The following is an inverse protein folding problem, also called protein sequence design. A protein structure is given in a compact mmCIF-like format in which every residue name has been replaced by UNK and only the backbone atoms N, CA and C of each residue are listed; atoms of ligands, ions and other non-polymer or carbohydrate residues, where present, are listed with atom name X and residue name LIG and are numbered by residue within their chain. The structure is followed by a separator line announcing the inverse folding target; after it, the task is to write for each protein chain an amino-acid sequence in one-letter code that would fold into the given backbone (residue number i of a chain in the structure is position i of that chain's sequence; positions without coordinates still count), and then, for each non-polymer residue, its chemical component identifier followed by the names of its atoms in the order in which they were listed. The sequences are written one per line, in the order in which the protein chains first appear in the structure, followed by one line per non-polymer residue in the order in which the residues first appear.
data_IF_181614036199
#
_entry.id   IF_181614036199
#
_cell.length_a   1.000
_cell.length_b   1.000
_cell.length_c   1.000
_cell.angle_alpha   90.00
_cell.angle_beta   90.00
_cell.angle_gamma   90.00
#
_symmetry.space_group_name_H-M   'P 1'
#
loop_
_entity.id
_entity.type
_entity.pdbx_description
1 polymer ?
#
# COMPACT_ATOMS: atom_id res chain seq x y z
N UNK A 1 51.64 -0.29 -13.85
CA UNK A 1 51.38 -1.93 -14.56
C UNK A 1 50.68 -2.15 -14.52
N UNK A 2 50.29 -2.70 -16.40
CA UNK A 2 49.56 -3.55 -17.02
C UNK A 2 48.44 -4.38 -16.31
N UNK A 3 47.48 -4.40 -15.62
CA UNK A 3 47.12 -5.15 -14.79
C UNK A 3 46.35 -6.04 -16.02
N UNK A 4 46.68 -7.63 -16.16
CA UNK A 4 46.20 -8.17 -16.67
C UNK A 4 44.80 -8.89 -16.88
N UNK A 5 43.89 -8.27 -16.72
CA UNK A 5 42.66 -8.37 -16.95
C UNK A 5 42.35 -9.83 -17.16
N UNK A 6 41.81 -10.89 -15.92
CA UNK A 6 41.74 -12.33 -16.05
C UNK A 6 40.23 -12.23 -16.79
N UNK A 7 40.05 -13.24 -17.93
CA UNK A 7 38.58 -13.25 -18.24
C UNK A 7 38.00 -14.04 -17.71
N UNK A 8 38.69 -15.22 -16.72
CA UNK A 8 37.36 -16.04 -15.88
C UNK A 8 38.70 -17.06 -15.00
N UNK A 9 37.68 -16.62 -13.74
CA UNK A 9 38.46 -17.85 -12.56
C UNK A 9 37.81 -18.90 -12.44
N UNK A 10 38.16 -20.36 -12.40
CA UNK A 10 37.32 -21.12 -12.33
C UNK A 10 37.88 -21.89 -10.74
N UNK A 11 36.88 -21.74 -9.83
CA UNK A 11 37.18 -22.77 -8.66
C UNK A 11 36.37 -24.24 -8.48
N UNK A 12 37.41 -25.68 -8.81
CA UNK A 12 36.62 -26.49 -8.88
C UNK A 12 37.48 -27.14 -8.30
N UNK A 13 37.24 -27.59 -6.71
CA UNK A 13 37.66 -28.10 -5.41
C UNK A 13 36.85 -29.09 -5.33
N UNK A 14 36.74 -30.59 -5.44
CA UNK A 14 36.40 -31.83 -5.25
C UNK A 14 37.22 -32.32 -3.95
N UNK A 15 36.31 -32.55 -2.97
CA UNK A 15 36.79 -33.59 -1.71
C UNK A 15 35.27 -34.01 -1.74
N UNK A 16 36.09 -35.57 -0.74
CA UNK A 16 35.25 -36.51 -0.57
C UNK A 16 34.73 -37.02 1.00
N UNK A 17 35.69 -36.20 1.52
CA UNK A 17 35.61 -35.92 2.95
C UNK A 17 33.94 -34.88 3.10
N UNK A 18 33.33 -35.47 4.59
CA UNK A 18 32.43 -35.10 4.81
C UNK A 18 31.77 -33.57 5.91
N UNK A 19 33.08 -32.83 5.39
CA UNK A 19 33.24 -31.77 6.14
C UNK A 19 31.94 -30.72 5.91
N UNK A 20 31.01 -30.76 6.86
CA UNK A 20 29.89 -29.74 6.30
C UNK A 20 29.91 -28.25 6.40
N UNK A 21 30.96 -27.65 7.02
CA UNK A 21 30.99 -26.39 7.35
C UNK A 21 32.24 -25.14 6.81
N UNK A 22 32.68 -26.36 5.05
CA UNK A 22 33.30 -25.32 4.22
C UNK A 22 33.10 -24.59 3.77
N UNK A 23 33.52 -23.31 3.36
CA UNK A 23 33.06 -21.33 3.45
C UNK A 23 34.27 -21.37 2.38
N UNK A 24 33.65 -20.76 1.27
CA UNK A 24 34.62 -19.90 0.70
C UNK A 24 34.61 -18.44 1.06
N UNK A 25 36.06 -18.12 1.79
CA UNK A 25 36.10 -16.95 1.86
C UNK A 25 36.56 -16.19 0.87
N UNK A 26 36.78 -14.55 1.40
CA UNK A 26 37.13 -13.51 0.17
C UNK A 26 38.55 -14.03 -0.12
N UNK A 27 39.04 -14.00 -1.14
CA UNK A 27 40.54 -13.53 -1.56
C UNK A 27 40.88 -12.19 -2.85
N UNK A 28 41.80 -11.65 -2.27
CA UNK A 28 42.13 -10.29 -3.19
C UNK A 28 42.21 -10.20 -4.81
N UNK A 29 42.55 -11.79 -4.95
CA UNK A 29 42.29 -11.99 -6.54
C UNK A 29 41.32 -11.76 -7.35
N UNK A 30 40.00 -12.16 -6.88
CA UNK A 30 38.58 -12.62 -7.25
C UNK A 30 38.13 -11.48 -8.28
N UNK A 31 39.01 -9.44 -7.45
CA UNK A 31 38.56 -8.44 -8.39
C UNK A 31 39.42 -8.35 -10.09
N UNK A 32 40.40 -9.56 -9.65
CA UNK A 32 41.04 -9.18 -10.95
C UNK A 32 40.95 -9.59 -12.52
N UNK A 33 39.61 -10.92 -11.76
CA UNK A 33 38.50 -11.73 -13.17
C UNK A 33 37.18 -10.76 -13.59
N UNK A 34 37.22 -11.23 -15.01
CA UNK A 34 35.76 -10.44 -15.33
C UNK A 34 34.81 -11.52 -14.67
N UNK A 35 34.73 -12.89 -14.71
CA UNK A 35 33.49 -13.19 -14.35
C UNK A 35 34.64 -14.84 -13.62
N UNK A 36 34.05 -15.10 -12.29
CA UNK A 36 33.91 -16.28 -11.34
C UNK A 36 32.92 -17.55 -11.12
N UNK A 37 33.56 -18.72 -11.76
CA UNK A 37 32.74 -19.67 -12.04
C UNK A 37 32.74 -20.74 -10.86
N UNK A 38 32.17 -21.24 -9.98
CA UNK A 38 32.20 -22.00 -8.71
C UNK A 38 31.95 -23.33 -9.15
N UNK A 39 32.49 -24.25 -9.26
CA UNK A 39 32.23 -25.73 -9.70
C UNK A 39 33.12 -26.88 -7.82
N UNK A 40 32.12 -28.25 -8.39
CA UNK A 40 33.00 -29.09 -7.30
C UNK A 40 31.66 -29.38 -6.19
N UNK A 41 31.82 -29.97 -5.42
CA UNK A 41 31.84 -30.36 -4.38
C UNK A 41 31.69 -29.83 -2.77
N UNK A 42 33.51 -29.07 -2.60
CA UNK A 42 34.23 -28.67 -1.45
C UNK A 42 33.37 -27.78 -0.66
N UNK A 43 33.52 -26.72 -1.34
CA UNK A 43 32.08 -25.91 -0.15
C UNK A 43 31.02 -26.21 -0.47
N UNK A 44 30.51 -25.56 0.84
CA UNK A 44 28.65 -25.36 1.30
C UNK A 44 28.50 -24.28 1.45
N UNK A 45 29.28 -23.25 1.62
CA UNK A 45 29.32 -22.15 1.33
C UNK A 45 29.88 -21.05 1.74
N UNK A 46 29.46 -19.71 0.99
CA UNK A 46 29.69 -18.66 0.54
C UNK A 46 29.92 -17.27 1.77
N UNK A 47 31.18 -17.02 2.24
CA UNK A 47 31.10 -16.69 3.10
C UNK A 47 30.99 -14.96 3.48
N UNK A 48 30.67 -14.77 4.51
CA UNK A 48 30.55 -13.40 4.69
C UNK A 48 31.33 -12.46 4.12
N UNK A 49 30.95 -11.48 3.64
CA UNK A 49 31.69 -10.36 2.48
C UNK A 49 32.47 -10.97 1.60
N UNK A 50 32.16 -12.26 1.04
CA UNK A 50 32.99 -12.74 0.43
C UNK A 50 33.44 -11.78 -1.11
N UNK A 51 32.48 -11.74 -1.55
CA UNK A 51 32.61 -11.38 -3.32
C UNK A 51 32.02 -9.51 -2.55
N UNK A 52 32.17 -8.55 -1.35
CA UNK A 52 31.84 -7.31 -1.25
C UNK A 52 32.64 -6.61 -1.58
N UNK A 53 32.26 -5.13 -2.34
CA UNK A 53 33.06 -4.12 -2.44
C UNK A 53 33.86 -5.05 -3.81
N UNK A 54 33.74 -5.17 -4.90
CA UNK A 54 34.65 -5.58 -6.23
C UNK A 54 34.71 -4.60 -7.06
N UNK A 55 35.83 -5.09 -7.39
CA UNK A 55 36.33 -4.24 -8.85
C UNK A 55 35.70 -3.96 -9.57
N UNK A 56 36.08 -3.10 -10.68
CA UNK A 56 34.72 -2.95 -12.01
C UNK A 56 35.35 -3.83 -13.03
N UNK A 57 35.96 -5.27 -12.77
CA UNK A 57 36.37 -5.76 -13.67
C UNK A 57 35.23 -7.03 -13.85
N UNK A 58 35.03 -7.78 -12.20
CA UNK A 58 34.24 -8.59 -11.58
C UNK A 58 32.75 -8.12 -12.22
N UNK A 59 32.46 -9.16 -13.48
CA UNK A 59 31.00 -8.80 -13.97
C UNK A 59 29.34 -9.88 -13.66
N UNK A 60 30.33 -11.21 -13.50
CA UNK A 60 29.32 -12.36 -13.67
C UNK A 60 30.13 -13.40 -12.43
N UNK A 61 29.07 -14.05 -11.64
CA UNK A 61 29.27 -15.01 -10.82
C UNK A 61 28.23 -16.40 -10.68
N UNK A 62 29.17 -17.38 -11.82
CA UNK A 62 27.91 -18.37 -11.37
C UNK A 62 28.38 -19.88 -10.69
N UNK A 63 27.29 -20.00 -9.94
CA UNK A 63 27.76 -21.05 -9.15
C UNK A 63 26.52 -22.44 -9.82
N UNK A 64 27.79 -23.44 -9.71
CA UNK A 64 27.50 -24.88 -10.01
C UNK A 64 27.29 -25.96 -9.15
N UNK A 65 27.77 -25.95 -7.99
CA UNK A 65 28.44 -26.53 -7.28
C UNK A 65 27.39 -26.98 -5.93
N UNK A 66 27.90 -27.75 -5.25
CA UNK A 66 27.09 -27.63 -4.17
C UNK A 66 26.08 -26.89 -2.63
N UNK A 67 27.19 -25.59 -3.15
CA UNK A 67 26.90 -24.47 -2.41
C UNK A 67 25.09 -24.29 -2.19
N UNK A 68 25.14 -24.35 -0.94
CA UNK A 68 23.59 -24.03 -0.31
C UNK A 68 23.04 -23.13 0.39
N UNK A 69 24.54 -22.55 1.14
CA UNK A 69 23.94 -21.20 1.76
C UNK A 69 24.97 -19.91 1.41
N UNK A 70 24.46 -19.01 1.31
CA UNK A 70 25.32 -17.61 1.17
C UNK A 70 25.36 -16.64 2.75
N UNK A 71 25.99 -16.33 2.64
CA UNK A 71 26.47 -15.38 4.08
C UNK A 71 26.21 -13.81 4.20
N UNK A 72 26.19 -13.30 4.69
CA UNK A 72 25.50 -11.96 5.29
C UNK A 72 27.00 -10.76 4.45
N UNK A 73 25.80 -9.75 3.38
CA UNK A 73 26.68 -9.24 2.90
C UNK A 73 28.05 -9.65 2.23
N UNK A 74 27.45 -11.26 1.30
CA UNK A 74 28.09 -11.98 0.40
C UNK A 74 28.52 -11.25 -0.47
N UNK A 75 27.92 -10.48 -1.38
CA UNK A 75 28.45 -9.52 -2.72
C UNK A 75 27.59 -7.99 -2.49
N UNK A 76 27.76 -7.49 -1.23
CA UNK A 76 27.55 -5.65 -1.09
C UNK A 76 28.32 -5.30 -1.63
N UNK A 77 27.65 -4.24 -2.09
CA UNK A 77 28.20 -3.33 -3.03
C UNK A 77 29.36 -3.98 -4.06
N UNK A 78 28.95 -4.83 -4.53
CA UNK A 78 29.90 -5.52 -5.98
C UNK A 78 29.25 -5.24 -6.66
N UNK A 79 30.30 -5.16 -8.05
CA UNK A 79 30.03 -4.61 -9.48
C UNK A 79 29.52 -5.57 -10.23
N UNK A 80 29.08 -6.63 -9.56
CA UNK A 80 28.58 -7.89 -11.00
C UNK A 80 27.06 -7.47 -11.32
N UNK A 81 27.20 -7.86 -12.70
CA UNK A 81 25.64 -7.82 -13.64
C UNK A 81 24.62 -8.83 -13.13
N UNK A 82 25.49 -9.91 -12.90
CA UNK A 82 24.52 -11.06 -13.11
C UNK A 82 24.83 -12.23 -12.29
N UNK A 83 23.94 -12.75 -11.41
CA UNK A 83 24.14 -13.61 -10.53
C UNK A 83 22.75 -15.08 -10.80
N UNK A 84 23.46 -16.01 -10.75
CA UNK A 84 22.72 -17.58 -10.94
C UNK A 84 23.12 -18.65 -10.21
N UNK A 85 22.13 -19.21 -9.96
CA UNK A 85 22.21 -20.62 -8.99
C UNK A 85 21.32 -21.35 -8.31
N UNK A 86 21.23 -22.40 -8.81
CA UNK A 86 19.51 -23.14 -8.33
C UNK A 86 20.43 -24.29 -7.34
N UNK A 87 21.47 -24.13 -6.70
CA UNK A 87 21.75 -24.81 -5.75
C UNK A 87 21.63 -24.10 -4.48
N UNK A 88 21.58 -23.03 -4.44
CA UNK A 88 21.36 -21.79 -3.49
C UNK A 88 19.93 -22.13 -2.44
N UNK A 89 19.65 -22.83 -1.15
CA UNK A 89 18.54 -23.16 -0.65
C UNK A 89 18.59 -21.44 0.81
N UNK A 90 19.89 -21.55 1.28
CA UNK A 90 19.42 -19.98 2.11
C UNK A 90 20.81 -18.96 1.89
N UNK A 91 20.19 -17.44 2.51
CA UNK A 91 20.84 -17.01 2.47
C UNK A 91 20.66 -15.80 3.29
N UNK A 92 21.65 -15.64 3.97
CA UNK A 92 21.80 -14.28 5.17
C UNK A 92 21.20 -12.63 4.55
N UNK A 93 21.09 -11.73 5.65
CA UNK A 93 20.80 -10.35 5.23
C UNK A 93 21.84 -9.58 4.35
N UNK A 94 21.70 -8.66 3.64
CA UNK A 94 22.10 -7.95 2.70
C UNK A 94 22.94 -8.29 1.54
N UNK A 95 22.76 -9.75 0.92
CA UNK A 95 23.57 -10.43 0.22
C UNK A 95 23.78 -9.78 -1.03
N UNK A 96 23.13 -8.83 -1.61
CA UNK A 96 23.17 -7.97 -2.69
C UNK A 96 23.14 -6.73 -2.88
N UNK A 97 23.19 -5.87 -1.85
CA UNK A 97 22.89 -4.54 -0.97
C UNK A 97 23.86 -3.40 -1.44
N UNK A 98 23.12 -2.92 -2.54
CA UNK A 98 24.19 -2.20 -3.25
C UNK A 98 24.88 -2.13 -4.13
N UNK A 99 24.49 -2.93 -5.32
CA UNK A 99 24.95 -3.85 -6.19
C UNK A 99 24.62 -2.95 -7.13
N UNK A 100 24.37 -1.75 -7.59
CA UNK A 100 24.60 -0.99 -8.02
C UNK A 100 24.45 -0.90 -9.99
N UNK A 101 25.08 -2.26 -9.97
CA UNK A 101 25.05 -2.68 -11.64
C UNK A 101 24.58 -3.89 -11.78
N UNK A 102 24.18 -4.64 -10.85
CA UNK A 102 23.39 -5.93 -10.72
C UNK A 102 21.96 -5.84 -11.74
N UNK A 103 22.38 -6.14 -12.66
CA UNK A 103 20.80 -6.35 -14.05
C UNK A 103 19.76 -7.53 -13.73
N UNK A 104 20.07 -9.03 -13.17
CA UNK A 104 19.67 -9.79 -13.03
C UNK A 104 19.96 -11.00 -11.97
N UNK A 105 19.01 -11.53 -11.18
CA UNK A 105 19.08 -12.34 -10.09
C UNK A 105 18.40 -13.81 -10.64
N UNK A 106 18.73 -15.21 -10.66
CA UNK A 106 17.91 -16.37 -11.02
C UNK A 106 18.49 -17.14 -9.88
N UNK A 107 17.49 -17.25 -8.61
CA UNK A 107 17.91 -18.26 -7.29
C UNK A 107 16.70 -19.04 -7.25
N UNK A 108 16.31 -19.96 -7.90
CA UNK A 108 15.39 -20.75 -8.01
C UNK A 108 15.15 -21.90 -6.66
N UNK A 109 16.39 -22.13 -6.06
CA UNK A 109 16.59 -22.85 -5.16
C UNK A 109 15.62 -22.26 -3.61
N UNK A 110 15.84 -20.51 -3.25
CA UNK A 110 15.92 -20.06 -2.44
C UNK A 110 14.33 -20.10 -2.08
N UNK A 111 14.10 -20.27 -0.55
CA UNK A 111 12.42 -20.55 -0.07
C UNK A 111 12.29 -19.12 0.72
N UNK A 112 13.34 -18.53 1.08
CA UNK A 112 12.79 -16.78 1.75
C UNK A 112 13.75 -16.85 1.21
N UNK A 113 13.53 -15.06 0.76
CA UNK A 113 14.38 -14.00 0.54
C UNK A 113 14.21 -13.45 1.73
N UNK A 114 15.88 -13.38 2.19
CA UNK A 114 16.29 -12.71 3.67
C UNK A 114 16.28 -10.81 3.60
N UNK A 115 16.26 -10.09 4.31
CA UNK A 115 16.23 -8.78 4.78
C UNK A 115 16.74 -8.31 4.02
N UNK A 116 16.36 -6.91 3.17
CA UNK A 116 17.28 -6.01 2.32
C UNK A 116 18.44 -6.77 1.36
N UNK A 117 17.42 -7.89 1.09
CA UNK A 117 18.71 -8.61 0.36
C UNK A 117 19.33 -8.28 -1.32
N UNK A 118 19.01 -7.61 -1.73
CA UNK A 118 19.36 -6.63 -3.00
C UNK A 118 18.35 -5.07 -2.98
N UNK A 119 19.12 -4.51 -1.82
CA UNK A 119 18.46 -3.51 -1.47
C UNK A 119 19.27 -2.71 -2.46
N UNK A 120 18.68 -1.19 -2.97
CA UNK A 120 19.16 -0.10 -3.37
C UNK A 120 20.16 -0.81 -4.90
N UNK A 121 19.44 -1.66 -5.44
CA UNK A 121 20.41 -2.32 -6.54
C UNK A 121 19.51 -1.47 -7.83
N UNK A 122 19.78 -0.51 -8.36
CA UNK A 122 19.07 0.56 -9.20
C UNK A 122 19.18 -0.21 -10.42
N UNK A 123 20.09 -0.92 -10.79
CA UNK A 123 19.86 -1.20 -12.53
C UNK A 123 19.41 -2.78 -11.98
N UNK A 124 18.72 -3.35 -10.93
CA UNK A 124 18.41 -4.66 -11.21
C UNK A 124 16.55 -4.75 -12.17
N UNK A 125 16.95 -5.19 -12.91
CA UNK A 125 15.75 -5.25 -14.00
C UNK A 125 15.10 -6.60 -14.08
N UNK A 126 15.56 -7.92 -13.70
CA UNK A 126 14.95 -9.27 -13.90
C UNK A 126 15.12 -10.03 -12.10
N UNK A 127 14.58 -10.12 -11.66
CA UNK A 127 14.85 -11.64 -10.61
C UNK A 127 13.59 -12.51 -11.00
N UNK A 128 14.34 -13.85 -10.57
CA UNK A 128 13.57 -15.38 -10.88
C UNK A 128 13.68 -16.01 -9.46
N UNK A 129 12.82 -16.49 -9.13
CA UNK A 129 12.79 -16.68 -7.70
C UNK A 129 11.42 -17.90 -7.27
N UNK A 130 11.43 -19.13 -8.67
CA UNK A 130 10.37 -19.95 -8.61
C UNK A 130 9.92 -20.46 -7.27
N UNK A 131 11.18 -20.58 -6.16
CA UNK A 131 10.42 -21.45 -4.72
C UNK A 131 10.36 -20.44 -3.42
N UNK A 132 10.75 -19.51 -4.08
CA UNK A 132 10.49 -18.18 -3.23
C UNK A 132 8.82 -18.20 -2.34
N UNK A 133 9.03 -18.18 -1.02
CA UNK A 133 7.31 -18.27 -0.69
C UNK A 133 7.32 -17.37 0.82
N UNK A 134 8.40 -16.85 0.82
CA UNK A 134 8.94 -15.87 2.03
C UNK A 134 9.60 -14.49 1.16
N UNK A 135 9.27 -13.40 1.56
CA UNK A 135 9.86 -11.82 1.08
C UNK A 135 10.15 -10.93 2.38
N UNK A 136 11.03 -10.84 2.95
CA UNK A 136 11.93 -10.25 3.62
C UNK A 136 11.46 -8.98 4.01
N UNK A 137 11.18 -7.87 4.99
CA UNK A 137 11.41 -6.84 4.78
C UNK A 137 12.81 -6.24 4.13
N UNK A 138 12.68 -5.07 2.99
CA UNK A 138 13.03 -4.41 2.02
C UNK A 138 13.97 -5.16 1.10
N UNK A 139 14.04 -6.54 0.71
CA UNK A 139 14.43 -6.93 0.18
C UNK A 139 14.60 -6.82 -1.39
N UNK A 140 14.02 -5.94 -1.98
CA UNK A 140 13.99 -5.29 -3.38
C UNK A 140 14.13 -3.85 -3.32
N UNK A 141 13.86 -3.08 -1.80
CA UNK A 141 13.78 -1.86 -1.65
C UNK A 141 14.78 -1.08 -2.68
N UNK A 142 13.86 0.28 -3.20
CA UNK A 142 14.81 1.12 -4.14
C UNK A 142 15.56 0.37 -5.63
N UNK A 143 15.13 -0.54 -5.83
CA UNK A 143 15.23 -1.57 -6.93
C UNK A 143 14.00 -0.88 -8.24
N UNK A 144 14.84 0.43 -8.59
CA UNK A 144 13.85 1.55 -9.46
C UNK A 144 13.57 1.15 -11.10
N UNK A 145 14.47 0.17 -11.41
CA UNK A 145 14.57 -0.87 -12.39
C UNK A 145 14.11 -2.23 -12.59
N UNK A 146 13.77 -2.45 -11.48
CA UNK A 146 12.86 -4.08 -11.24
C UNK A 146 11.53 -3.67 -11.89
N UNK A 147 11.20 -4.52 -13.11
CA UNK A 147 9.93 -4.88 -14.07
C UNK A 147 9.48 -6.02 -14.09
N UNK A 148 10.50 -6.98 -13.45
CA UNK A 148 10.45 -8.45 -13.97
C UNK A 148 10.44 -8.93 -13.04
N UNK A 149 9.18 -9.36 -12.06
CA UNK A 149 9.66 -10.64 -11.08
C UNK A 149 8.88 -11.92 -11.34
N UNK A 150 9.13 -12.71 -11.20
CA UNK A 150 9.11 -14.19 -11.46
C UNK A 150 9.03 -14.59 -9.90
N UNK A 151 7.91 -15.64 -9.02
CA UNK A 151 7.93 -15.96 -7.81
C UNK A 151 7.07 -17.13 -7.89
N UNK A 152 6.97 -18.30 -7.09
CA UNK A 152 6.30 -18.86 -6.46
C UNK A 152 5.16 -18.92 -6.10
N UNK A 153 4.51 -19.54 -5.16
CA UNK A 153 2.89 -19.38 -4.01
C UNK A 153 3.59 -18.48 -2.85
N UNK A 154 4.14 -17.00 -3.48
CA UNK A 154 4.62 -16.04 -2.28
C UNK A 154 3.34 -15.77 -0.43
N UNK A 155 3.52 -16.29 -0.07
CA UNK A 155 2.34 -16.24 1.23
C UNK A 155 2.86 -14.71 2.24
N UNK A 156 3.90 -13.86 2.07
CA UNK A 156 4.19 -12.65 2.86
C UNK A 156 5.11 -12.13 2.00
N UNK A 157 4.35 -10.73 2.12
CA UNK A 157 5.51 -9.74 1.23
C UNK A 157 6.11 -8.72 2.38
N UNK A 158 7.50 -9.02 3.08
CA UNK A 158 7.48 -7.67 4.12
C UNK A 158 7.05 -6.39 3.71
N UNK A 159 7.54 -5.91 5.01
CA UNK A 159 7.99 -4.55 5.10
C UNK A 159 8.49 -4.01 3.85
N UNK A 160 7.80 -2.83 3.16
CA UNK A 160 8.55 -1.88 2.20
C UNK A 160 9.80 -2.99 0.56
N UNK A 161 9.07 -4.43 0.59
CA UNK A 161 10.38 -5.02 0.03
C UNK A 161 10.10 -4.82 -1.41
N UNK A 162 9.27 -4.14 -1.67
CA UNK A 162 9.02 -3.90 -3.33
C UNK A 162 8.60 -2.43 -3.37
N UNK A 163 9.13 -1.31 -2.47
CA UNK A 163 9.20 -0.01 -2.41
C UNK A 163 10.05 0.70 -3.50
N UNK A 164 9.40 1.50 -4.52
CA UNK A 164 9.96 2.37 -4.85
C UNK A 164 10.59 1.55 -6.44
N UNK A 165 9.56 0.17 -6.69
CA UNK A 165 10.46 -0.38 -8.24
C UNK A 165 9.23 0.14 -9.14
N UNK A 166 9.38 -0.71 -10.57
CA UNK A 166 9.60 -0.80 -11.61
C UNK A 166 8.60 -1.29 -11.90
N UNK A 167 7.80 -2.03 -11.41
CA UNK A 167 6.79 -3.77 -11.43
C UNK A 167 5.50 -2.92 -12.23
N UNK A 168 5.21 -3.23 -13.48
CA UNK A 168 3.95 -3.15 -13.46
C UNK A 168 2.45 -3.73 -13.24
N UNK A 169 2.92 -4.79 -12.69
CA UNK A 169 1.99 -5.95 -12.09
C UNK A 169 1.98 -6.72 -11.66
N UNK A 170 0.86 -7.07 -10.78
CA UNK A 170 1.61 -7.82 -9.80
C UNK A 170 -0.19 -8.45 -9.78
N UNK A 171 0.22 -10.22 -9.46
CA UNK A 171 -0.59 -10.88 -9.13
C UNK A 171 -0.48 -11.76 -7.70
N UNK A 172 -1.36 -11.54 -6.88
CA UNK A 172 -1.54 -12.19 -5.26
C UNK A 172 -1.72 -13.51 -5.43
N UNK A 173 -1.31 -14.66 -4.74
CA UNK A 173 -1.64 -16.03 -4.97
C UNK A 173 -2.36 -15.93 -4.00
N UNK A 174 -3.37 -17.49 -4.18
CA UNK A 174 -4.26 -17.12 -3.17
C UNK A 174 -3.57 -17.86 -1.57
N UNK A 175 -2.59 -18.16 -1.77
CA UNK A 175 -2.07 -18.41 -0.30
C UNK A 175 -0.76 -17.10 0.37
N UNK A 176 -1.47 -16.18 -0.34
CA UNK A 176 -0.76 -15.22 0.32
C UNK A 176 -1.63 -14.58 1.63
N UNK A 177 -1.16 -14.75 3.11
CA UNK A 177 -1.46 -14.08 3.71
C UNK A 177 -1.06 -12.72 4.21
N UNK A 178 -0.38 -11.95 3.71
CA UNK A 178 0.28 -10.96 4.58
C UNK A 178 1.08 -10.45 3.01
N UNK A 179 0.59 -8.64 2.88
CA UNK A 179 1.09 -7.49 2.49
C UNK A 179 1.72 -6.53 3.79
N UNK A 180 3.19 -6.62 3.55
CA UNK A 180 3.42 -5.46 4.62
C UNK A 180 3.52 -4.13 3.88
N UNK A 181 3.92 -3.46 5.34
CA UNK A 181 3.63 -1.87 5.24
C UNK A 181 4.36 -1.32 4.62
N UNK A 182 3.72 -0.38 3.24
CA UNK A 182 4.49 -0.11 2.28
C UNK A 182 5.24 -0.72 1.13
N UNK A 183 4.91 -2.29 1.21
CA UNK A 183 5.21 -3.10 0.55
C UNK A 183 5.43 -2.57 -0.94
N UNK A 184 4.65 -1.96 -1.78
CA UNK A 184 4.46 -1.86 -2.97
C UNK A 184 4.73 -0.04 -3.23
N UNK A 185 4.83 0.52 -2.25
CA UNK A 185 4.76 1.80 -1.82
C UNK A 185 5.26 3.07 -3.21
N UNK A 186 5.06 3.41 -3.89
CA UNK A 186 5.67 4.05 -5.09
C UNK A 186 6.31 3.27 -6.14
N UNK A 187 5.70 2.38 -6.38
CA UNK A 187 5.97 1.24 -7.65
C UNK A 187 5.50 1.92 -8.60
N UNK A 188 5.31 1.22 -9.94
CA UNK A 188 4.89 1.37 -11.14
C UNK A 188 3.15 0.61 -11.41
N UNK A 189 3.03 -0.02 -10.86
CA UNK A 189 2.18 -0.92 -10.70
C UNK A 189 0.78 -0.63 -11.64
N UNK A 190 0.43 -0.57 -12.22
CA UNK A 190 -0.70 -0.46 -12.95
C UNK A 190 -2.16 -1.62 -12.70
N UNK A 191 -1.63 -2.73 -12.14
CA UNK A 191 -2.76 -3.61 -12.27
C UNK A 191 -2.23 -4.31 -11.05
N UNK A 192 -3.23 -4.94 -9.93
CA UNK A 192 -3.22 -6.10 -8.96
C UNK A 192 -4.08 -7.15 -9.16
N UNK A 193 -3.48 -8.33 -9.75
CA UNK A 193 -5.16 -8.81 -9.56
C UNK A 193 -4.56 -10.42 -8.67
N UNK A 194 -6.14 -10.64 -7.42
CA UNK A 194 -5.95 -11.41 -6.57
C UNK A 194 -6.24 -13.12 -7.60
N UNK A 195 -5.50 -13.91 -7.24
CA UNK A 195 -6.17 -15.34 -7.62
C UNK A 195 -7.50 -15.87 -6.72
N UNK A 196 -7.94 -16.99 -7.89
CA UNK A 196 -9.59 -17.16 -7.50
C UNK A 196 -9.33 -17.62 -5.75
N UNK A 197 -10.28 -17.45 -5.17
CA UNK A 197 -10.61 -17.19 -3.80
C UNK A 197 -9.03 -17.20 -2.57
N UNK A 198 -8.70 -16.41 -3.01
CA UNK A 198 -8.29 -15.32 -2.36
C UNK A 198 -8.82 -14.80 -1.27
N UNK A 199 -8.27 -15.12 -0.21
CA UNK A 199 -9.31 -14.90 1.43
C UNK A 199 -8.12 -14.28 2.34
N UNK A 200 -8.98 -13.93 3.50
CA UNK A 200 -8.34 -13.69 5.00
C UNK A 200 -6.57 -12.92 4.53
N UNK A 201 -6.29 -12.05 3.58
CA UNK A 201 -5.34 -11.48 3.39
C UNK A 201 -5.42 -10.21 4.80
N UNK A 202 -3.96 -10.00 5.55
CA UNK A 202 -4.30 -8.77 5.81
C UNK A 202 -3.04 -7.69 4.98
N UNK A 203 -3.85 -6.74 4.50
CA UNK A 203 -2.73 -5.82 3.94
C UNK A 203 -2.78 -4.71 5.10
N UNK A 204 -1.58 -4.49 5.04
CA UNK A 204 -1.03 -3.15 6.13
C UNK A 204 -1.07 -1.83 5.21
N UNK A 205 -0.66 -0.60 6.24
CA UNK A 205 -0.45 0.40 5.76
C UNK A 205 0.28 0.76 4.64
N UNK A 206 -0.28 2.09 3.56
CA UNK A 206 0.78 2.47 3.01
C UNK A 206 0.92 1.24 1.45
N UNK A 207 0.55 0.16 1.77
CA UNK A 207 1.18 -1.22 0.95
C UNK A 207 1.49 -0.59 -0.57
N UNK A 208 0.33 0.12 -1.13
CA UNK A 208 -0.56 0.52 -2.44
C UNK A 208 -0.45 1.75 -2.85
N UNK A 209 0.19 3.27 -1.76
CA UNK A 209 0.49 4.18 -1.61
C UNK A 209 1.39 4.74 -3.07
N UNK A 210 0.86 6.02 -3.43
CA UNK A 210 1.57 6.50 -4.73
C UNK A 210 1.89 5.29 -5.56
N UNK A 211 0.97 4.41 -5.97
CA UNK A 211 1.29 3.74 -7.53
C UNK A 211 0.69 3.84 -8.46
N UNK A 212 0.33 3.40 -9.71
CA UNK A 212 0.03 4.03 -10.74
C UNK A 212 -1.59 3.43 -11.57
N UNK A 213 -2.18 2.62 -10.45
CA UNK A 213 -3.32 1.88 -10.21
C UNK A 213 -4.54 2.53 -11.03
N UNK A 214 -4.91 1.81 -11.93
CA UNK A 214 -5.88 2.70 -12.76
C UNK A 214 -7.39 1.81 -11.94
N UNK A 215 -7.64 0.72 -11.46
CA UNK A 215 -8.79 -0.20 -10.97
C UNK A 215 -7.99 -0.95 -10.09
N UNK A 216 -8.37 -1.27 -9.15
CA UNK A 216 -8.46 -2.35 -7.86
C UNK A 216 -9.81 -2.92 -7.07
N UNK A 217 -9.60 -4.56 -7.24
CA UNK A 217 -11.12 -5.29 -7.25
C UNK A 217 -10.39 -5.88 -5.90
N UNK A 218 -10.77 -5.79 -4.60
CA UNK A 218 -10.18 -6.14 -2.95
C UNK A 218 -11.44 -7.33 -2.75
N UNK A 219 -10.82 -8.70 -3.12
CA UNK A 219 -11.81 -9.81 -2.71
C UNK A 219 -12.38 -9.66 -0.87
N UNK A 220 -13.29 -10.67 -0.35
CA UNK A 220 -13.78 -11.06 0.85
C UNK A 220 -12.30 -11.15 2.28
N UNK A 221 -12.83 -10.37 3.41
CA UNK A 221 -12.18 -10.63 4.19
C UNK A 221 -10.37 -10.36 4.36
N UNK A 222 -10.74 -9.16 3.64
CA UNK A 222 -9.17 -8.40 3.79
C UNK A 222 -9.12 -7.53 5.00
N UNK A 223 -8.19 -7.72 5.66
CA UNK A 223 -8.23 -6.16 6.40
C UNK A 223 -7.10 -5.39 5.81
N UNK A 224 -7.74 -4.02 6.24
CA UNK A 224 -6.70 -2.80 4.99
C UNK A 224 -6.38 -1.76 5.98
N UNK A 225 -5.53 -1.18 5.90
CA UNK A 225 -5.07 0.23 6.51
C UNK A 225 -4.34 0.72 5.58
N UNK A 226 -4.46 2.23 5.53
CA UNK A 226 -4.21 3.25 4.43
C UNK A 226 -3.57 3.28 3.16
N UNK A 227 -4.20 2.04 1.97
CA UNK A 227 -3.96 1.14 1.25
C UNK A 227 -3.27 2.20 0.04
N UNK A 228 -4.18 3.18 -0.31
CA UNK A 228 -4.15 4.18 -1.39
C UNK A 228 -4.01 5.17 -1.75
N UNK A 229 -3.71 5.88 -1.07
CA UNK A 229 -2.94 7.05 -0.64
C UNK A 229 -2.37 7.81 -1.88
N UNK A 230 -2.63 8.75 -2.53
CA UNK A 230 -1.97 8.90 -3.13
C UNK A 230 -2.01 8.69 -5.05
N UNK A 231 -2.92 7.62 -4.60
CA UNK A 231 -3.01 7.01 -5.99
C UNK A 231 -3.41 7.97 -7.25
N UNK A 232 -2.66 8.70 -7.84
CA UNK A 232 -3.07 9.92 -8.69
C UNK A 232 -3.76 9.44 -9.52
N UNK A 233 -3.87 8.60 -10.33
CA UNK A 233 -4.36 7.88 -11.70
C UNK A 233 -5.89 6.75 -11.50
N UNK A 234 -5.65 6.31 -9.61
CA UNK A 234 -6.98 5.20 -9.72
C UNK A 234 -8.33 6.15 -9.94
N UNK A 235 -9.23 5.34 -10.82
CA UNK A 235 -10.53 5.49 -11.09
C UNK A 235 -11.67 5.04 -10.47
N UNK A 236 -11.45 3.95 -9.97
CA UNK A 236 -12.97 2.73 -9.49
C UNK A 236 -11.70 1.72 -8.39
N UNK A 237 -12.43 1.77 -7.20
CA UNK A 237 -12.12 1.10 -6.18
C UNK A 237 -13.39 -0.07 -5.94
N UNK A 238 -13.13 -1.15 -6.01
CA UNK A 238 -14.32 -2.42 -5.16
C UNK A 238 -14.05 -2.92 -3.90
N UNK A 239 -14.62 -2.88 -3.34
CA UNK A 239 -14.43 -3.84 -1.79
C UNK A 239 -15.52 -4.55 -1.66
N UNK A 240 -15.47 -5.68 -0.81
CA UNK A 240 -16.31 -6.78 -0.57
C UNK A 240 -17.26 -6.31 0.58
N UNK A 241 -18.27 -6.82 0.78
CA UNK A 241 -19.02 -6.75 1.83
C UNK A 241 -18.07 -6.78 3.15
N UNK A 242 -17.59 -7.44 3.14
CA UNK A 242 -16.75 -7.56 4.25
C UNK A 242 -16.08 -6.52 5.24
N UNK A 243 -15.70 -5.78 4.28
CA UNK A 243 -15.28 -4.68 4.93
C UNK A 243 -16.02 -3.36 5.38
N UNK A 244 -16.44 -3.31 6.74
CA UNK A 244 -17.52 -2.20 7.63
C UNK A 244 -16.87 -1.25 7.37
N UNK A 245 -15.54 -1.28 8.04
CA UNK A 245 -14.44 -0.09 8.03
C UNK A 245 -13.64 0.41 6.99
N UNK A 246 -13.48 1.92 6.21
CA UNK A 246 -12.62 2.62 5.59
C UNK A 246 -11.82 3.61 6.28
N UNK A 247 -10.28 2.55 6.26
CA UNK A 247 -9.62 3.14 7.64
C UNK A 247 -8.82 5.02 7.35
N UNK A 248 -7.72 5.45 7.74
CA UNK A 248 -7.32 6.53 8.08
C UNK A 248 -6.80 6.79 6.78
N UNK A 249 -6.40 7.98 5.78
CA UNK A 249 -6.21 8.47 4.25
C UNK A 249 -6.47 7.34 3.36
N UNK A 250 -7.70 6.25 3.89
CA UNK A 250 -7.61 4.98 2.86
C UNK A 250 -7.39 5.46 1.48
N UNK A 251 -7.87 6.33 0.57
CA UNK A 251 -7.54 6.83 -0.81
C UNK A 251 -7.37 8.02 -0.92
N UNK A 252 -7.17 8.96 0.01
CA UNK A 252 -6.68 10.05 0.31
C UNK A 252 -5.39 10.89 -0.77
N UNK A 253 -6.05 11.68 -1.46
CA UNK A 253 -5.77 12.55 -2.48
C UNK A 253 -5.55 11.95 -3.73
N UNK A 254 -6.63 10.61 -4.34
CA UNK A 254 -6.89 10.16 -5.37
C UNK A 254 -7.54 11.26 -5.75
N UNK A 255 -6.99 11.72 -6.66
CA UNK A 255 -7.35 12.69 -7.69
C UNK A 255 -8.47 12.44 -9.35
N UNK A 256 -7.87 11.62 -9.26
CA UNK A 256 -8.67 10.71 -10.16
C UNK A 256 -9.91 9.76 -9.50
N UNK A 257 -9.92 9.26 -8.98
CA UNK A 257 -11.26 8.39 -8.36
C UNK A 257 -12.14 9.21 -8.49
N UNK A 258 -13.13 8.23 -9.28
CA UNK A 258 -14.38 8.51 -9.65
C UNK A 258 -15.85 7.81 -9.07
N UNK A 259 -15.29 6.50 -8.75
CA UNK A 259 -16.20 5.64 -8.07
C UNK A 259 -15.67 4.43 -7.01
N UNK A 260 -16.35 4.94 -6.00
CA UNK A 260 -15.64 3.64 -4.58
C UNK A 260 -17.43 2.65 -4.30
N UNK A 261 -17.31 1.71 -4.65
CA UNK A 261 -18.26 0.32 -4.39
C UNK A 261 -17.67 -0.45 -2.83
N UNK A 262 -18.00 0.49 -2.19
CA UNK A 262 -17.93 -0.52 -0.64
C UNK A 262 -19.18 -0.77 0.58
N UNK A 263 -20.06 -1.66 -0.18
CA UNK A 263 -21.58 -2.04 0.39
C UNK A 263 -21.47 -2.62 1.63
N UNK A 264 -20.15 -2.72 2.35
CA UNK A 264 -20.09 -3.45 3.67
C UNK A 264 -19.84 -2.10 4.15
N UNK A 265 -19.11 -0.92 4.32
CA UNK A 265 -18.26 0.10 4.92
C UNK A 265 -19.54 0.68 5.88
N UNK A 266 -19.28 0.87 6.43
CA UNK A 266 -20.14 1.07 7.95
C UNK A 266 -19.38 2.86 8.35
N UNK A 267 -18.41 2.51 8.53
CA UNK A 267 -17.26 3.80 8.97
C UNK A 267 -16.05 4.08 8.82
N UNK A 268 -16.54 5.47 8.32
CA UNK A 268 -15.09 6.22 7.09
C UNK A 268 -14.45 7.09 7.86
N UNK A 269 -12.90 6.47 8.00
CA UNK A 269 -12.39 7.08 9.00
C UNK A 269 -11.88 8.39 8.60
N UNK A 270 -10.97 9.38 9.30
CA UNK A 270 -10.45 10.72 9.23
C UNK A 270 -9.53 10.43 7.86
N UNK A 271 -9.83 11.33 7.30
CA UNK A 271 -8.91 11.85 5.60
C UNK A 271 -9.24 10.63 4.63
N UNK A 272 -10.05 9.70 4.66
CA UNK A 272 -10.54 8.36 4.00
C UNK A 272 -10.37 8.93 2.43
N UNK A 273 -11.40 10.05 2.12
CA UNK A 273 -11.45 10.52 0.63
C UNK A 273 -10.80 11.73 0.44
N UNK A 274 -10.10 12.19 1.07
CA UNK A 274 -9.88 13.41 1.70
C UNK A 274 -9.16 13.83 0.20
N UNK A 275 -9.60 15.06 -0.56
CA UNK A 275 -9.07 15.77 -1.59
C UNK A 275 -9.42 14.97 -3.03
N UNK A 276 -10.26 14.10 -2.55
CA UNK A 276 -11.27 12.83 -3.94
C UNK A 276 -11.86 13.56 -5.14
N UNK A 277 -10.72 15.00 -5.63
CA UNK A 277 -11.95 16.08 -6.13
C UNK A 277 -12.75 15.47 -7.49
N UNK A 278 -12.68 14.34 -7.92
CA UNK A 278 -13.08 14.23 -8.95
C UNK A 278 -14.06 12.82 -8.49
N UNK A 279 -14.52 12.68 -7.18
CA UNK A 279 -15.31 11.42 -7.11
C UNK A 279 -16.78 11.97 -7.40
N UNK A 280 -17.00 10.74 -7.77
CA UNK A 280 -18.72 11.55 -8.50
C UNK A 280 -20.00 10.58 -7.56
N UNK A 281 -19.33 9.06 -7.19
CA UNK A 281 -20.49 8.29 -6.80
C UNK A 281 -19.27 7.40 -5.42
N UNK A 282 -20.21 7.02 -4.95
CA UNK A 282 -19.95 6.24 -3.72
C UNK A 282 -21.20 5.15 -3.32
N UNK A 283 -20.99 4.05 -2.96
CA UNK A 283 -21.95 3.05 -2.81
C UNK A 283 -21.22 2.45 -1.35
N UNK A 284 -21.87 2.78 0.23
CA UNK A 284 -21.77 2.18 1.23
C UNK A 284 -22.63 1.60 1.58
N UNK A 285 -22.55 0.64 2.68
CA UNK A 285 -23.28 0.35 3.72
C UNK A 285 -24.51 1.12 4.50
N UNK A 286 -25.11 1.19 6.06
CA UNK A 286 -25.59 1.97 6.35
C UNK A 286 -24.52 2.53 7.25
N UNK A 287 -24.04 3.92 6.68
CA UNK A 287 -22.80 4.67 7.44
C UNK A 287 -23.65 5.02 8.88
N UNK A 288 -22.56 5.05 10.13
CA UNK A 288 -22.55 5.34 11.61
C UNK A 288 -21.88 6.49 11.90
N UNK A 289 -20.63 6.65 10.80
CA UNK A 289 -19.32 7.36 11.17
C UNK A 289 -18.87 7.97 10.21
N UNK A 290 -18.50 9.15 10.15
CA UNK A 290 -17.97 9.98 9.00
C UNK A 290 -17.27 10.91 9.81
N UNK A 291 -15.28 10.02 9.73
CA UNK A 291 -13.97 10.66 10.46
C UNK A 291 -13.86 12.09 9.80
N UNK A 292 -13.03 12.94 10.60
CA UNK A 292 -12.47 14.28 10.58
C UNK A 292 -11.98 14.30 8.85
N UNK A 293 -12.54 15.99 8.74
CA UNK A 293 -12.08 15.50 6.73
C UNK A 293 -12.24 14.71 5.86
N UNK A 294 -13.01 13.55 6.26
CA UNK A 294 -13.22 12.14 5.48
C UNK A 294 -13.27 12.15 4.39
N UNK A 295 -14.21 13.62 3.57
CA UNK A 295 -14.65 13.83 2.62
C UNK A 295 -14.25 15.13 1.77
N UNK A 296 -13.53 16.04 2.47
CA UNK A 296 -13.20 17.39 2.61
C UNK A 296 -12.72 17.44 0.79
N UNK A 297 -13.28 18.36 0.71
CA UNK A 297 -13.01 18.85 -1.08
C UNK A 297 -13.65 17.89 -2.17
N UNK A 298 -14.40 16.81 -1.66
CA UNK A 298 -14.52 15.69 -2.24
C UNK A 298 -15.55 16.33 -3.54
N UNK A 299 -15.70 17.97 -4.03
CA UNK A 299 -16.46 18.80 -4.52
C UNK A 299 -17.56 18.25 -5.85
N UNK A 300 -17.56 17.23 -6.13
CA UNK A 300 -18.01 15.99 -7.32
C UNK A 300 -18.81 15.13 -6.54
N UNK A 301 -18.78 14.61 -5.48
CA UNK A 301 -19.79 13.94 -4.85
C UNK A 301 -20.79 13.84 -4.91
N UNK A 302 -22.05 13.09 -5.12
CA UNK A 302 -22.86 13.11 -5.08
C UNK A 302 -23.62 11.94 -4.32
N UNK A 303 -23.89 12.20 -3.16
CA UNK A 303 -24.24 11.30 -1.86
C UNK A 303 -25.19 11.86 -1.11
N UNK A 304 -26.21 11.07 -0.73
CA UNK A 304 -27.51 10.88 0.33
C UNK A 304 -27.15 11.07 1.80
N UNK A 305 -27.21 11.58 1.98
CA UNK A 305 -26.96 11.41 3.98
C UNK A 305 -28.74 11.22 4.05
N UNK A 306 -28.83 10.31 4.42
CA UNK A 306 -29.87 9.75 5.15
C UNK A 306 -29.65 9.02 6.68
N UNK A 307 -30.67 9.19 7.12
CA UNK A 307 -30.24 8.19 8.33
C UNK A 307 -30.28 6.88 7.94
N UNK A 308 -29.45 6.00 8.75
CA UNK A 308 -28.50 5.00 8.27
C UNK A 308 -29.63 3.87 8.71
N UNK A 309 -30.43 3.61 9.26
CA UNK A 309 -31.63 2.80 9.51
C UNK A 309 -32.81 3.04 9.69
N UNK A 310 -33.66 2.65 9.69
CA UNK A 310 -35.06 1.61 9.54
C UNK A 310 -35.49 2.53 10.97
N UNK A 311 -35.02 2.27 12.12
CA UNK A 311 -34.83 2.70 13.15
C UNK A 311 -34.63 4.09 13.42
N UNK A 312 -34.82 5.30 13.61
CA UNK A 312 -34.73 6.45 13.79
C UNK A 312 -33.74 6.70 14.89
N UNK A 313 -33.24 6.12 15.52
CA UNK A 313 -32.43 6.07 16.78
C UNK A 313 -31.29 6.10 17.37
N UNK A 314 -30.59 5.73 16.19
CA UNK A 314 -28.78 6.14 16.42
C UNK A 314 -28.38 6.86 15.70
N UNK A 315 -27.53 7.88 16.64
CA UNK A 315 -27.20 9.37 15.60
C UNK A 315 -25.76 8.80 14.78
N UNK A 316 -26.15 9.49 13.38
CA UNK A 316 -24.67 9.41 12.64
C UNK A 316 -23.40 10.29 13.57
N UNK A 317 -22.23 9.82 13.60
CA UNK A 317 -21.06 10.73 13.84
C UNK A 317 -20.40 11.29 12.68
N UNK A 318 -20.18 12.56 12.95
CA UNK A 318 -20.33 13.48 12.06
C UNK A 318 -18.60 14.27 12.42
N UNK A 319 -17.75 14.08 11.97
CA UNK A 319 -16.49 14.91 12.31
C UNK A 319 -16.18 16.16 12.05
N UNK A 320 -15.03 16.51 12.45
CA UNK A 320 -15.09 17.71 11.75
C UNK A 320 -14.21 18.18 10.09
N UNK A 321 -14.82 19.40 9.44
CA UNK A 321 -14.90 19.15 8.20
C UNK A 321 -14.74 17.81 7.21
N UNK A 322 -15.83 16.52 8.34
CA UNK A 322 -16.26 15.60 7.39
C UNK A 322 -16.78 15.96 5.54
N UNK A 323 -17.21 16.91 5.50
CA UNK A 323 -17.99 17.16 4.17
C UNK A 323 -17.38 18.80 3.90
N UNK A 324 -16.37 19.00 3.94
CA UNK A 324 -16.06 20.11 3.78
C UNK A 324 -15.99 20.42 2.22
N UNK A 325 -16.16 21.60 2.21
CA UNK A 325 -16.20 22.34 0.50
C UNK A 325 -17.22 20.52 -0.67
N UNK A 326 -17.71 19.80 -0.26
CA UNK A 326 -18.50 18.79 -0.63
C UNK A 326 -19.90 19.68 -1.37
N UNK A 327 -19.66 20.63 -2.58
CA UNK A 327 -20.63 21.32 -3.19
C UNK A 327 -21.69 20.26 -3.81
N UNK A 328 -21.79 18.91 -3.91
CA UNK A 328 -22.72 17.95 -4.57
C UNK A 328 -23.86 17.19 -3.54
N UNK A 329 -23.08 16.80 -2.34
CA UNK A 329 -23.87 16.08 -1.08
C UNK A 329 -25.11 16.78 -1.20
N UNK A 330 -26.03 15.94 -0.57
CA UNK A 330 -27.90 15.96 -0.39
C UNK A 330 -27.77 15.64 1.39
N UNK A 331 -28.58 16.33 1.22
CA UNK A 331 -29.33 15.58 3.14
C UNK A 331 -30.81 16.44 2.65
N UNK A 332 -31.55 15.91 3.85
CA UNK A 332 -32.73 16.27 3.81
C UNK A 332 -33.17 16.48 5.46
N UNK A 333 -32.80 15.07 6.05
CA UNK A 333 -33.45 14.69 7.63
C UNK A 333 -31.56 14.23 8.11
N UNK A 334 -30.88 15.05 9.29
CA UNK A 334 -30.00 14.23 9.47
C UNK A 334 -29.62 14.04 11.28
N UNK A 335 -29.80 12.59 11.84
CA UNK A 335 -29.63 13.14 13.04
C UNK A 335 -28.07 12.74 13.69
N UNK A 336 -27.98 13.67 14.31
CA UNK A 336 -26.09 13.70 14.87
C UNK A 336 -26.76 14.53 16.05
N UNK A 337 -25.84 13.76 17.36
CA UNK A 337 -25.69 14.11 18.33
C UNK A 337 -24.85 15.74 18.42
N UNK A 338 -23.87 15.50 17.78
CA UNK A 338 -22.72 17.14 17.85
C UNK A 338 -22.71 17.14 16.33
N UNK A 339 -22.58 18.32 15.25
CA UNK A 339 -22.47 18.60 14.27
C UNK A 339 -20.96 19.48 14.65
N UNK A 340 -19.32 18.43 14.55
CA UNK A 340 -18.55 19.44 14.42
C UNK A 340 -18.32 20.43 13.70
N UNK A 341 -16.96 21.39 13.65
CA UNK A 341 -16.87 22.33 13.18
C UNK A 341 -16.53 22.43 12.05
N UNK A 342 -17.34 23.40 10.85
CA UNK A 342 -17.33 23.17 9.69
C UNK A 342 -17.68 21.99 8.94
N UNK A 343 -18.28 21.04 9.25
CA UNK A 343 -18.81 19.41 8.72
C UNK A 343 -19.25 19.73 7.43
N UNK A 344 -19.82 21.01 7.58
CA UNK A 344 -20.79 20.72 6.30
C UNK A 344 -20.40 22.26 5.35
N UNK A 345 -18.96 22.74 6.00
CA UNK A 345 -19.28 24.05 5.24
C UNK A 345 -19.33 24.21 3.67
N UNK A 346 -19.26 24.87 2.82
CA UNK A 346 -19.18 24.76 1.24
C UNK A 346 -20.14 23.51 0.62
N UNK A 347 -21.68 23.41 1.19
CA UNK A 347 -22.42 22.06 0.69
C UNK A 347 -23.34 22.65 -0.01
N UNK A 348 -23.16 23.24 -0.79
CA UNK A 348 -24.31 24.28 -1.90
C UNK A 348 -25.34 23.13 -2.41
N UNK A 349 -25.62 21.98 -2.38
CA UNK A 349 -26.71 20.82 -2.56
C UNK A 349 -27.38 21.00 -1.85
N UNK A 350 -27.66 21.26 -0.58
CA UNK A 350 -28.38 21.63 0.45
C UNK A 350 -29.28 22.57 0.68
N UNK A 351 -30.26 22.44 0.70
CA UNK A 351 -31.12 23.37 0.27
C UNK A 351 -32.44 23.89 1.42
N UNK A 352 -32.82 22.97 2.15
CA UNK A 352 -33.48 22.36 3.44
C UNK A 352 -33.07 21.50 3.89
N UNK A 353 -32.85 21.68 5.56
CA UNK A 353 -32.78 20.71 6.15
C UNK A 353 -33.03 20.15 7.71
N UNK A 354 -33.54 19.32 8.17
CA UNK A 354 -33.88 19.11 9.20
C UNK A 354 -32.93 18.31 10.00
N UNK A 355 -32.66 19.11 11.31
CA UNK A 355 -31.21 18.38 12.12
C UNK A 355 -32.24 18.21 13.57
N UNK A 356 -31.67 16.90 14.10
CA UNK A 356 -31.77 16.60 15.18
C UNK A 356 -30.30 16.24 16.43
N UNK A 357 -30.24 17.05 17.01
CA UNK A 357 -29.05 17.42 17.92
C UNK A 357 -28.78 18.18 19.22
N UNK A 358 -27.71 17.39 19.94
CA UNK A 358 -27.83 18.79 21.06
C UNK A 358 -26.60 19.78 20.58
N UNK A 359 -25.69 19.33 19.94
CA UNK A 359 -24.95 20.84 19.61
C UNK A 359 -24.58 20.64 18.11
N UNK A 360 -24.38 21.93 17.79
CA UNK A 360 -24.28 23.03 16.70
C UNK A 360 -22.49 23.20 16.49
N UNK A 361 -21.14 22.79 16.39
CA UNK A 361 -19.92 23.54 16.07
C UNK A 361 -19.72 24.57 15.21
N UNK A 362 -19.16 25.75 15.04
CA UNK A 362 -18.33 26.69 14.63
C UNK A 362 -18.57 26.87 13.70
N UNK A 363 -19.31 27.58 12.78
CA UNK A 363 -19.29 27.62 11.23
C UNK A 363 -19.80 25.95 10.39
N UNK A 364 -20.72 24.60 11.15
CA UNK A 364 -20.80 23.70 10.50
C UNK A 364 -21.41 23.92 8.98
N UNK A 365 -22.80 24.91 9.09
CA UNK A 365 -22.85 25.11 7.53
C UNK A 365 -22.60 26.25 6.99
N UNK A 366 -21.14 26.56 7.39
CA UNK A 366 -20.94 28.43 6.62
C UNK A 366 -20.87 27.98 5.08
N UNK A 367 -20.89 28.88 3.90
CA UNK A 367 -20.63 28.58 2.64
C UNK A 367 -21.86 27.32 1.81
N UNK A 368 -23.18 27.32 2.80
CA UNK A 368 -23.94 26.41 1.97
C UNK A 368 -24.61 27.93 1.60
N UNK A 369 -24.44 28.23 0.01
CA UNK A 369 -24.95 29.16 -0.51
C UNK A 369 -26.04 29.01 -1.17
N UNK A 370 -27.29 27.82 -1.20
CA UNK A 370 -28.08 27.62 -1.69
C UNK A 370 -29.26 26.97 -0.13
N UNK A 371 -28.77 27.31 0.77
CA UNK A 371 -29.36 26.43 2.09
C UNK A 371 -30.76 28.04 2.53
N UNK A 372 -31.79 27.90 2.33
CA UNK A 372 -32.34 28.50 2.46
C UNK A 372 -33.58 28.28 3.89
N UNK A 373 -33.47 27.04 4.44
CA UNK A 373 -34.12 26.77 5.72
C UNK A 373 -33.34 25.51 6.27
N UNK A 374 -33.38 25.45 7.64
CA UNK A 374 -32.74 24.35 9.01
C UNK A 374 -34.23 24.40 10.04
N UNK A 375 -34.62 23.57 9.85
CA UNK A 375 -34.80 23.05 11.36
C UNK A 375 -34.61 22.25 11.98
N UNK A 376 -34.32 22.59 13.54
CA UNK A 376 -33.91 22.26 14.40
C UNK A 376 -34.56 21.49 15.44
N UNK A 377 -34.75 20.29 15.66
CA UNK A 377 -34.98 19.66 16.63
C UNK A 377 -34.64 19.01 17.60
N UNK A 378 -35.18 18.67 18.94
CA UNK A 378 -34.63 17.80 20.44
C UNK A 378 -34.17 16.79 19.46
N UNK A 379 -33.26 16.08 20.69
CA UNK A 379 -33.01 14.76 20.24
C UNK A 379 -34.63 13.82 20.54
N UNK A 380 -35.39 12.88 20.34
CA UNK A 380 -36.45 12.24 20.58
C UNK A 380 -36.31 11.71 22.02
N UNK A 381 -36.80 12.02 23.42
CA UNK A 381 -35.96 11.50 24.45
C UNK A 381 -36.81 10.26 24.30
N UNK A 382 -36.49 9.18 24.95
CA UNK A 382 -36.74 7.74 24.89
C UNK A 382 -38.20 7.74 25.69
N UNK A 383 -38.36 8.58 27.13
CA UNK A 383 -38.92 8.80 27.91
C UNK A 383 -39.97 9.49 28.35
N UNK A 384 -40.44 10.59 27.19
CA UNK A 384 -41.11 11.38 26.64
C UNK A 384 -42.77 11.42 26.05
N UNK A 385 -43.42 10.24 26.61
CA UNK A 385 -45.00 10.70 25.61
C UNK A 385 -45.52 12.07 25.42
N UNK A 386 -44.58 13.26 24.98
CA UNK A 386 -44.65 14.38 24.95
C UNK A 386 -44.75 14.77 23.20
N UNK A 387 -45.35 14.87 22.44
CA UNK A 387 -45.62 15.91 21.50
C UNK A 387 -45.12 17.08 21.83
N UNK A 388 -44.02 17.44 21.96
CA UNK A 388 -43.40 18.85 22.42
C UNK A 388 -42.76 19.24 21.30
N UNK A 389 -43.49 19.54 19.79
CA UNK A 389 -43.64 20.25 18.55
C UNK A 389 -43.03 21.62 18.83
N UNK A 390 -42.28 21.74 19.91
CA UNK A 390 -41.50 23.42 19.72
C UNK A 390 -40.36 23.19 18.41
N UNK A 391 -41.56 23.76 17.21
CA UNK A 391 -40.89 24.39 16.41
C UNK A 391 -39.97 25.62 16.65
N UNK A 392 -38.64 25.17 17.29
CA UNK A 392 -37.50 26.64 16.44
C UNK A 392 -36.90 27.12 15.38
N UNK A 393 -38.05 27.99 14.98
CA UNK A 393 -37.60 28.74 13.34
C UNK A 393 -36.08 29.44 13.93
N UNK A 394 -35.34 28.96 13.90
CA UNK A 394 -33.77 29.59 14.00
C UNK A 394 -33.79 30.16 12.74
N UNK A 395 -34.22 31.44 12.53
CA UNK A 395 -33.38 32.05 11.59
C UNK A 395 -31.98 32.38 11.46
N UNK A 396 -31.19 31.66 11.78
CA UNK A 396 -30.25 31.76 11.49
C UNK A 396 -29.28 32.54 10.35
N UNK A 397 -29.11 33.68 10.64
CA UNK A 397 -28.55 34.95 9.52
C UNK A 397 -27.08 34.18 9.03
N UNK A 398 -27.32 32.84 7.51
CA UNK A 398 -26.48 32.55 7.28
C UNK A 398 -25.17 33.68 6.68
N UNK A 399 -24.50 34.13 7.47
CA UNK A 399 -23.41 35.00 6.77
C UNK A 399 -22.40 34.76 5.65
N UNK A 400 -23.77 34.57 4.52
CA UNK A 400 -22.27 34.54 3.44
C UNK A 400 -21.78 35.41 2.35
N UNK A 401 -20.54 35.83 3.44
CA UNK A 401 -19.71 36.65 2.61
C UNK A 401 -19.07 35.45 1.95
N UNK A 402 -19.24 35.62 0.46
CA UNK A 402 -18.32 35.49 -0.71
C UNK A 402 -16.59 35.87 -0.23
N UNK A 403 -16.09 35.33 -0.21
CA UNK A 403 -14.66 36.00 -0.52
C UNK A 403 -13.85 34.96 -1.62
N UNK A 404 -13.72 35.26 -2.34
CA UNK A 404 -12.91 34.08 -3.75
C UNK A 404 -11.66 33.81 -3.43
N UNK A 405 -11.19 32.72 -3.39
CA UNK A 405 -9.90 32.21 -3.25
C UNK A 405 -9.91 30.51 -4.22
#
# INVERSE_FOLDING_TARGET
MKEHNIKSIIIDINDNSDDSNTELESQSYYSLAEKIEIKGNFFKKIGDRCFANTDIFLKEIVISSSINEIGDEAFKSSRIEKFQSDSIMTASTNVFEDCLYLKTISMNGLSEVPNSFAYNCLQLESVIMKNATVIKPFAFYECISLSKFEFGTVTDFGLSSFQKTSLKKLTIPKECTEIGASAFQFSLLESIEFEERTTNITIKSNAFSNTQLKKIDIPDKVSIQNLFQECFILKTITLSNSISQLSEFFASKCYSLETVNAPGATVIKENAFYFCKNLKAVTFGSVTEFGSNSFAYCKNLVYEISPTTNDSTTPIMIGEKAFFYCKKIKASSIYCLKFNHYCFAGCHSITSLSIYTQEIGTSAFHYCCNLKSIKIYPIPDSSSNEENNNEYDFNYNIVTREFDY
#
